data_IF_726334674249
#
_entry.id   IF_726334674249
#
_cell.length_a   1.000
_cell.length_b   1.000
_cell.length_c   1.000
_cell.angle_alpha   90.00
_cell.angle_beta   90.00
_cell.angle_gamma   90.00
#
_symmetry.space_group_name_H-M   'P 1'
#
loop_
_entity.id
_entity.type
_entity.pdbx_description
1 polymer ?
#
# COMPACT_ATOMS: atom_id res chain seq x y z
N UNK A 1 -5.48 -52.56 9.73
CA UNK A 1 -6.10 -51.34 10.43
C UNK A 1 -4.73 -50.59 10.03
N UNK A 2 -4.42 -49.39 9.13
CA UNK A 2 -3.43 -49.00 9.04
C UNK A 2 -2.75 -47.45 9.23
N UNK A 3 -2.22 -47.28 10.54
CA UNK A 3 -2.88 -46.12 11.16
C UNK A 3 -1.60 -44.80 10.46
N UNK A 4 -2.84 -44.54 9.93
CA UNK A 4 -1.40 -42.95 9.44
C UNK A 4 -1.51 -42.08 10.29
N UNK A 5 0.20 -41.62 10.16
CA UNK A 5 0.47 -40.57 11.22
C UNK A 5 -0.16 -39.39 10.58
N UNK A 6 -0.69 -38.60 11.71
CA UNK A 6 -1.50 -37.40 11.68
C UNK A 6 -0.36 -36.28 11.03
N UNK A 7 -0.46 -35.92 10.13
CA UNK A 7 0.29 -34.63 9.50
C UNK A 7 0.46 -33.44 10.99
N UNK A 8 1.51 -33.57 11.74
CA UNK A 8 1.87 -32.34 12.56
C UNK A 8 1.75 -30.76 11.77
N UNK A 9 0.73 -30.47 11.79
CA UNK A 9 0.55 -29.05 10.80
C UNK A 9 2.61 -27.76 11.43
N UNK A 10 3.13 -27.95 10.51
CA UNK A 10 3.87 -27.32 10.88
C UNK A 10 3.60 -25.97 11.01
N UNK A 11 3.93 -25.15 12.09
CA UNK A 11 4.10 -23.75 12.28
C UNK A 11 4.32 -23.12 10.97
N UNK A 12 3.28 -22.15 10.48
CA UNK A 12 3.79 -21.45 9.59
C UNK A 12 5.47 -20.62 9.74
N UNK A 13 6.15 -20.07 8.74
CA UNK A 13 6.80 -19.82 9.13
C UNK A 13 7.53 -18.14 10.15
N UNK A 14 6.33 -18.06 9.79
CA UNK A 14 5.78 -16.56 10.52
C UNK A 14 4.77 -16.23 11.50
N UNK A 15 4.65 -17.59 12.31
CA UNK A 15 3.83 -17.87 13.52
C UNK A 15 3.91 -16.96 14.74
N UNK A 16 3.45 -16.21 14.91
CA UNK A 16 3.59 -15.25 16.41
C UNK A 16 4.51 -13.67 15.89
N UNK A 17 4.64 -13.72 14.53
CA UNK A 17 4.84 -11.99 14.33
C UNK A 17 3.99 -11.25 14.57
N UNK A 18 3.95 -10.28 15.05
CA UNK A 18 3.14 -8.52 15.20
C UNK A 18 3.70 -7.95 13.83
N UNK A 19 2.58 -7.80 13.16
CA UNK A 19 2.51 -6.59 11.85
C UNK A 19 2.01 -5.61 11.67
N UNK A 20 2.16 -4.27 11.44
CA UNK A 20 1.48 -3.03 11.87
C UNK A 20 1.13 -3.03 10.32
N UNK A 21 -0.28 -2.74 9.89
CA UNK A 21 -0.37 -2.55 8.33
C UNK A 21 -1.53 -1.20 7.86
N UNK A 22 -1.14 -0.58 7.13
CA UNK A 22 -1.97 0.20 6.98
C UNK A 22 -3.16 -0.13 5.29
N UNK A 23 -4.30 0.02 5.71
CA UNK A 23 -5.29 -0.17 5.24
C UNK A 23 -5.63 0.75 4.32
N UNK A 24 -5.64 2.10 4.68
CA UNK A 24 -5.79 3.38 3.75
C UNK A 24 -6.96 4.11 4.78
N UNK A 25 -8.11 3.22 3.64
CA UNK A 25 -9.31 4.32 4.17
C UNK A 25 -9.92 3.97 5.36
N UNK A 26 -11.50 4.14 5.70
CA UNK A 26 -12.03 4.17 6.94
C UNK A 26 -12.36 2.50 6.66
N UNK A 27 -12.41 1.79 8.17
CA UNK A 27 -13.51 0.05 7.53
C UNK A 27 -14.21 -0.03 6.69
N UNK A 28 -14.54 -0.76 6.02
CA UNK A 28 -15.81 -1.07 5.44
C UNK A 28 -15.99 -0.36 4.19
N UNK A 29 -14.76 0.79 3.95
CA UNK A 29 -15.10 1.55 2.36
C UNK A 29 -14.60 0.50 1.29
N UNK A 30 -15.21 0.35 0.50
CA UNK A 30 -15.28 -0.58 -1.29
C UNK A 30 -13.33 -0.78 -1.24
N UNK A 31 -12.49 0.32 -1.45
CA UNK A 31 -11.31 0.13 -1.84
C UNK A 31 -10.48 -0.34 -0.69
N UNK A 32 -11.14 0.03 0.53
CA UNK A 32 -10.19 -0.60 1.65
C UNK A 32 -10.54 -2.30 2.09
N UNK A 33 -11.88 -2.39 2.13
CA UNK A 33 -12.06 -3.69 2.70
C UNK A 33 -11.55 -4.82 1.82
N UNK A 34 -11.56 -4.92 0.64
CA UNK A 34 -10.94 -6.28 0.08
C UNK A 34 -9.28 -5.96 0.69
N UNK A 35 -8.69 -5.63 0.85
CA UNK A 35 -7.74 -5.69 1.76
C UNK A 35 -7.65 -5.73 2.71
N UNK A 36 -8.45 -5.71 3.42
CA UNK A 36 -8.63 -5.70 5.18
C UNK A 36 -9.58 -6.99 5.10
N UNK A 37 -10.06 -7.80 4.37
CA UNK A 37 -10.39 -8.88 4.59
C UNK A 37 -9.12 -9.88 4.16
N UNK A 38 -8.67 -9.53 2.62
CA UNK A 38 -7.06 -10.39 2.74
C UNK A 38 -6.32 -10.40 3.80
N UNK A 39 -5.50 -9.39 4.26
CA UNK A 39 -4.59 -9.38 5.47
C UNK A 39 -5.16 -9.91 6.84
N UNK A 40 -6.42 -10.21 6.78
CA UNK A 40 -7.02 -10.97 7.96
C UNK A 40 -7.36 -12.28 7.70
N UNK A 41 -7.62 -12.69 6.60
CA UNK A 41 -7.03 -13.95 6.04
C UNK A 41 -5.88 -14.68 6.05
N UNK A 42 -5.11 -13.76 5.48
CA UNK A 42 -3.56 -14.13 5.42
C UNK A 42 -2.96 -14.17 7.11
N UNK A 43 -3.18 -13.28 8.06
CA UNK A 43 -3.42 -13.17 9.21
C UNK A 43 -3.45 -14.52 9.62
N UNK A 44 -4.89 -14.85 9.74
CA UNK A 44 -5.53 -16.34 10.58
C UNK A 44 -4.43 -17.20 9.71
N UNK A 45 -3.95 -17.75 8.42
CA UNK A 45 -3.61 -18.76 8.24
C UNK A 45 -2.03 -18.72 8.66
N UNK A 46 -1.36 -17.44 8.32
CA UNK A 46 0.20 -17.51 9.07
C UNK A 46 0.33 -17.21 10.79
N UNK A 47 -0.54 -17.76 11.00
CA UNK A 47 -0.72 -17.33 12.49
C UNK A 47 0.02 -16.30 12.90
N UNK A 48 -0.39 -14.76 12.28
CA UNK A 48 0.08 -13.46 12.51
C UNK A 48 -0.90 -12.32 13.22
N UNK A 49 0.02 -11.78 14.24
CA UNK A 49 -0.57 -11.07 14.79
C UNK A 49 -0.80 -9.88 14.25
N UNK A 50 -1.70 -9.75 13.39
CA UNK A 50 -2.41 -8.49 12.75
C UNK A 50 -2.87 -7.02 13.69
N UNK A 51 -2.06 -6.01 13.58
CA UNK A 51 -2.49 -4.46 13.82
C UNK A 51 -2.79 -3.68 12.52
N UNK A 52 -4.64 -3.52 12.40
CA UNK A 52 -4.85 -2.70 11.65
C UNK A 52 -4.89 -1.28 11.43
N UNK A 53 -4.68 -0.42 10.57
CA UNK A 53 -4.04 1.04 10.84
C UNK A 53 -5.06 1.83 9.53
N UNK A 54 -6.46 2.11 9.90
CA UNK A 54 -7.35 3.17 9.19
C UNK A 54 -7.30 4.58 9.33
N UNK A 55 -6.20 5.16 8.17
CA UNK A 55 -6.17 6.57 7.69
C UNK A 55 -7.53 7.64 7.35
N UNK A 56 -8.53 6.71 6.88
CA UNK A 56 -9.48 7.48 5.96
C UNK A 56 -8.44 8.05 4.95
N UNK A 57 -7.68 7.91 4.00
CA UNK A 57 -6.92 8.08 3.23
C UNK A 57 -6.04 9.35 3.72
N UNK A 58 -6.29 10.04 5.18
CA UNK A 58 -5.27 11.23 4.95
C UNK A 58 -3.85 10.74 5.12
N UNK A 59 -2.91 11.58 4.15
CA UNK A 59 -1.46 11.07 4.50
C UNK A 59 -1.05 11.51 5.21
N UNK A 60 -1.38 12.49 6.02
CA UNK A 60 -0.22 13.03 7.61
C UNK A 60 -0.67 11.42 8.98
N UNK A 61 -2.07 11.17 8.62
CA UNK A 61 -2.72 10.77 9.93
C UNK A 61 -1.50 9.26 9.51
N UNK A 62 -1.41 8.66 7.67
CA UNK A 62 -0.23 7.69 7.64
C UNK A 62 0.70 7.92 8.28
N UNK A 63 1.32 8.83 7.84
CA UNK A 63 2.65 9.48 8.90
C UNK A 63 2.82 8.98 10.19
N UNK A 64 1.78 9.71 11.26
CA UNK A 64 1.72 9.38 12.82
C UNK A 64 1.62 8.28 12.79
N UNK A 65 0.55 7.42 12.17
CA UNK A 65 0.46 5.84 12.60
C UNK A 65 1.59 4.92 12.01
N UNK A 66 2.56 5.31 11.32
CA UNK A 66 3.75 4.35 10.90
C UNK A 66 4.72 5.38 11.82
N UNK A 67 4.88 6.05 12.79
CA UNK A 67 5.83 6.47 13.71
C UNK A 67 4.98 5.66 15.02
N UNK A 68 3.78 5.60 15.18
CA UNK A 68 2.91 4.69 16.52
C UNK A 68 3.74 3.69 16.25
N UNK A 69 3.22 3.38 14.91
CA UNK A 69 4.08 1.37 14.71
C UNK A 69 5.25 1.26 14.94
N UNK A 70 5.95 2.26 14.65
CA UNK A 70 7.51 1.83 14.86
C UNK A 70 7.89 1.75 15.85
N UNK A 71 7.25 2.94 16.89
CA UNK A 71 7.68 2.91 18.43
C UNK A 71 6.98 1.93 19.20
N UNK A 72 6.32 1.15 18.42
CA UNK A 72 5.94 -0.22 19.00
C UNK A 72 6.86 -1.24 18.96
N UNK A 73 7.59 -1.25 18.24
CA UNK A 73 8.73 -2.34 17.71
C UNK A 73 8.26 -3.38 16.96
N UNK A 74 7.20 -3.59 16.41
CA UNK A 74 6.74 -4.98 15.72
C UNK A 74 8.11 -5.37 14.75
N UNK A 75 7.43 -7.10 14.63
CA UNK A 75 8.69 -7.39 13.68
C UNK A 75 8.28 -6.90 11.96
N UNK A 76 7.64 -6.52 11.46
CA UNK A 76 7.26 -5.27 10.57
C UNK A 76 6.22 -4.82 9.85
N UNK A 77 6.06 -3.50 9.34
CA UNK A 77 5.26 -2.72 9.01
C UNK A 77 5.26 -2.65 7.68
N UNK A 78 3.57 -2.75 7.16
CA UNK A 78 3.10 -2.32 6.01
C UNK A 78 2.68 -1.17 5.93
N UNK A 79 3.46 0.14 5.01
CA UNK A 79 2.91 1.09 5.21
C UNK A 79 2.26 1.66 3.19
N UNK A 80 1.74 2.83 3.63
CA UNK A 80 0.89 3.44 2.06
C UNK A 80 1.75 4.57 1.63
N UNK A 81 2.45 4.84 0.79
CA UNK A 81 3.41 5.97 0.16
C UNK A 81 2.71 7.06 -0.05
N UNK A 82 1.47 7.12 0.60
CA UNK A 82 0.77 8.69 -0.18
C UNK A 82 1.11 9.47 0.30
N UNK A 83 1.83 10.00 0.96
CA UNK A 83 2.78 10.94 2.22
C UNK A 83 4.16 11.31 0.78
N UNK A 84 3.80 10.51 0.05
CA UNK A 84 5.50 10.91 -0.65
C UNK A 84 6.53 10.42 0.03
N UNK A 85 7.28 10.15 -0.67
CA UNK A 85 9.39 9.38 -0.09
C UNK A 85 9.94 10.57 0.31
N UNK A 86 9.36 12.02 0.39
CA UNK A 86 10.41 12.99 1.17
C UNK A 86 9.40 13.31 2.64
N UNK A 87 7.67 12.89 2.78
CA UNK A 87 7.18 12.50 3.85
C UNK A 87 7.45 11.70 4.90
N UNK A 88 7.75 10.46 4.37
CA UNK A 88 8.03 9.24 4.55
C UNK A 88 9.67 8.85 5.27
N UNK A 89 10.60 10.26 5.13
CA UNK A 89 11.88 10.04 5.02
C UNK A 89 12.49 9.63 6.43
N UNK A 90 11.97 10.26 6.85
CA UNK A 90 12.33 10.53 8.85
C UNK A 90 11.95 8.80 9.26
N UNK A 91 10.53 8.66 8.67
CA UNK A 91 10.31 6.85 9.64
C UNK A 91 11.24 6.24 8.95
N UNK A 92 11.56 5.91 7.39
CA UNK A 92 12.16 5.19 6.56
C UNK A 92 13.48 4.97 7.02
N UNK A 93 14.23 5.82 7.40
CA UNK A 93 15.62 6.00 8.00
C UNK A 93 15.88 5.59 9.51
N UNK A 94 14.76 5.87 10.36
CA UNK A 94 14.53 5.55 11.69
C UNK A 94 14.13 3.91 11.88
N UNK A 95 13.56 3.43 10.96
CA UNK A 95 12.83 1.95 10.41
C UNK A 95 13.78 1.17 10.40
N UNK A 96 14.67 1.59 9.41
CA UNK A 96 15.94 1.01 8.70
C UNK A 96 17.35 1.14 9.80
N UNK A 97 16.91 1.91 10.64
CA UNK A 97 18.39 2.20 11.97
C UNK A 97 17.85 0.94 13.06
N UNK A 98 16.66 1.04 13.19
CA UNK A 98 16.10 -0.51 14.25
C UNK A 98 15.27 -1.19 14.15
N UNK A 99 16.23 -2.01 12.26
CA UNK A 99 15.95 -3.38 11.73
C UNK A 99 14.64 -3.48 11.82
N UNK A 100 13.55 -2.94 11.31
CA UNK A 100 12.19 -2.99 11.40
C UNK A 100 12.29 -3.55 9.84
N UNK A 101 11.74 -4.34 9.75
CA UNK A 101 10.73 -4.85 8.16
C UNK A 101 9.81 -3.84 7.74
N UNK A 102 10.32 -2.91 7.07
CA UNK A 102 9.27 -2.23 6.19
C UNK A 102 8.51 -2.15 4.73
N UNK A 103 7.69 -2.64 4.56
CA UNK A 103 6.87 -3.01 3.38
C UNK A 103 6.08 -1.78 2.70
N UNK A 104 5.90 -1.27 1.19
CA UNK A 104 5.07 -0.56 0.92
C UNK A 104 4.31 -1.55 0.38
N UNK A 105 2.63 -0.79 0.45
CA UNK A 105 1.67 -1.54 -0.48
C UNK A 105 0.77 0.13 -0.82
N UNK A 106 -0.13 0.11 -1.73
CA UNK A 106 -0.97 0.51 -3.02
C UNK A 106 -0.31 1.45 -3.81
N UNK A 107 0.46 2.43 -2.13
CA UNK A 107 1.14 3.64 -3.81
C UNK A 107 2.35 3.54 -3.09
N UNK A 108 2.95 3.59 -4.09
CA UNK A 108 4.49 3.40 -4.61
C UNK A 108 5.57 4.43 -3.52
N UNK A 109 6.76 4.01 -2.68
CA UNK A 109 7.48 5.20 -2.64
C UNK A 109 9.05 5.21 -3.70
N UNK A 110 8.98 5.60 -4.60
CA UNK A 110 10.12 5.67 -5.50
C UNK A 110 11.34 6.08 -4.98
N UNK A 111 12.40 5.32 -5.59
CA UNK A 111 13.63 5.81 -5.12
C UNK A 111 14.19 5.28 -3.82
N UNK A 112 13.47 4.70 -2.98
CA UNK A 112 13.99 3.94 -1.36
C UNK A 112 14.28 2.67 -1.58
N UNK A 113 14.04 2.25 -3.06
CA UNK A 113 14.22 0.50 -2.94
C UNK A 113 13.81 -0.70 -1.94
N UNK A 114 12.46 0.16 -1.27
CA UNK A 114 11.71 -1.29 -0.33
C UNK A 114 10.59 -1.95 -1.36
N UNK A 115 10.74 -2.91 -0.74
CA UNK A 115 9.65 -4.12 -1.19
C UNK A 115 8.03 -3.04 -1.71
N UNK A 116 7.82 -2.96 -2.49
CA UNK A 116 6.47 -2.90 -2.79
C UNK A 116 5.31 -4.13 -3.40
N UNK A 117 3.95 -4.15 -2.82
CA UNK A 117 2.74 -4.85 -3.41
C UNK A 117 1.97 -3.72 -3.56
N UNK A 118 1.61 -4.02 -4.99
CA UNK A 118 0.17 -3.66 -5.43
C UNK A 118 0.09 -3.39 -6.55
N UNK A 119 -0.60 -2.89 -7.14
CA UNK A 119 -0.71 -2.29 -8.69
C UNK A 119 0.62 -2.01 -9.36
N UNK A 120 0.33 -2.09 -10.63
CA UNK A 120 1.58 -1.61 -11.25
C UNK A 120 0.72 -0.12 -11.65
N UNK A 121 0.75 0.76 -11.27
CA UNK A 121 0.43 1.70 -11.42
C UNK A 121 0.15 2.51 -12.69
N UNK A 122 1.30 2.47 -13.65
CA UNK A 122 2.29 2.60 -14.50
C UNK A 122 1.34 2.25 -15.86
N UNK A 123 1.48 0.61 -15.96
CA UNK A 123 0.67 -0.50 -16.35
C UNK A 123 -0.76 -0.58 -16.79
N UNK A 124 -0.91 -0.34 -15.89
CA UNK A 124 -3.04 0.35 -15.51
C UNK A 124 -3.19 1.58 -16.18
N UNK A 125 -2.48 2.67 -15.99
CA UNK A 125 -2.89 3.95 -16.31
C UNK A 125 -2.66 4.03 -18.31
N UNK A 126 -1.62 3.45 -18.51
CA UNK A 126 -1.55 3.11 -20.01
C UNK A 126 -2.49 2.28 -20.10
N UNK A 127 -2.87 1.14 -20.02
CA UNK A 127 -3.91 0.34 -20.03
C UNK A 127 -5.55 1.16 -20.19
N UNK A 128 -5.19 1.93 -19.30
CA UNK A 128 -6.81 3.17 -19.41
C UNK A 128 -6.41 4.02 -20.55
N UNK A 129 -5.38 4.35 -20.41
CA UNK A 129 -5.35 5.39 -22.02
C UNK A 129 -5.57 4.68 -23.31
N UNK A 130 -4.82 3.38 -23.52
CA UNK A 130 -4.97 3.15 -24.83
C UNK A 130 -6.31 2.81 -24.64
N UNK A 131 -7.37 1.82 -23.95
CA UNK A 131 -8.55 1.57 -24.26
C UNK A 131 -9.47 2.89 -24.06
N UNK A 132 -9.02 3.79 -23.60
CA UNK A 132 -9.82 5.64 -23.85
C UNK A 132 -9.66 5.58 -25.41
N UNK A 133 -8.83 5.60 -25.79
CA UNK A 133 -8.10 6.25 -27.39
C UNK A 133 -9.14 5.52 -28.04
N UNK A 134 -8.73 4.22 -28.08
CA UNK A 134 -9.82 3.06 -28.93
C UNK A 134 -10.67 3.32 -28.89
N UNK A 135 -11.61 2.87 -27.62
CA UNK A 135 -13.68 2.74 -27.60
C UNK A 135 -13.51 4.03 -27.61
N UNK A 136 -13.18 5.13 -27.73
CA UNK A 136 -13.82 6.78 -27.98
C UNK A 136 -13.74 7.30 -29.21
N UNK A 137 -12.73 6.22 -30.02
CA UNK A 137 -12.47 6.90 -31.16
C UNK A 137 -11.62 8.13 -31.40
N UNK A 138 -10.94 7.85 -30.81
CA UNK A 138 -10.35 9.85 -30.31
C UNK A 138 -8.95 9.49 -31.15
N UNK A 139 -8.93 11.24 -31.44
CA UNK A 139 -8.26 12.27 -32.51
C UNK A 139 -7.51 12.94 -32.31
N UNK A 140 -6.12 13.44 -32.86
CA UNK A 140 -5.67 14.44 -32.41
C UNK A 140 -6.38 15.92 -32.49
N UNK A 141 -6.85 16.30 -31.59
CA UNK A 141 -7.29 17.77 -31.20
C UNK A 141 -8.66 17.29 -30.06
N UNK A 142 -9.14 15.88 -29.51
CA UNK A 142 -10.07 15.80 -28.80
C UNK A 142 -9.71 16.12 -27.40
N UNK A 143 -10.36 16.18 -26.73
CA UNK A 143 -10.62 16.94 -25.54
C UNK A 143 -10.73 15.49 -24.07
N UNK A 144 -9.91 15.48 -23.24
CA UNK A 144 -9.86 14.56 -22.51
C UNK A 144 -9.95 14.80 -20.69
N UNK A 145 -10.54 13.98 -19.82
CA UNK A 145 -10.33 14.33 -18.49
C UNK A 145 -9.22 13.22 -18.03
N UNK A 146 -8.28 13.67 -17.38
CA UNK A 146 -7.46 13.31 -16.61
C UNK A 146 -8.02 13.59 -14.91
N UNK A 147 -8.56 12.43 -14.01
CA UNK A 147 -8.67 12.72 -12.86
C UNK A 147 -7.51 12.09 -11.89
N UNK A 148 -7.18 12.79 -10.59
CA UNK A 148 -6.57 12.25 -10.16
C UNK A 148 -6.11 13.19 -8.59
N UNK A 149 -5.15 12.81 -7.90
CA UNK A 149 -4.94 13.85 -6.91
C UNK A 149 -3.30 14.27 -7.01
N UNK A 150 -3.56 15.48 -8.17
CA UNK A 150 -2.07 16.33 -8.45
C UNK A 150 -1.73 17.62 -7.87
N UNK A 151 -2.02 17.16 -5.98
CA UNK A 151 -1.34 18.12 -5.09
C UNK A 151 0.08 17.95 -5.12
N UNK A 152 0.51 18.99 -4.24
CA UNK A 152 1.91 18.99 -3.50
C UNK A 152 1.95 18.28 -2.87
N UNK A 153 3.31 16.75 -2.59
CA UNK A 153 3.29 15.66 -1.81
C UNK A 153 2.15 14.69 -1.76
N UNK A 154 1.74 14.64 -2.79
CA UNK A 154 0.61 13.51 -3.30
C UNK A 154 1.66 12.50 -4.57
N UNK A 155 1.78 11.47 -4.27
CA UNK A 155 2.57 10.78 -5.58
C UNK A 155 2.04 11.29 -6.68
N UNK A 156 0.77 11.62 -7.04
CA UNK A 156 0.57 11.98 -8.45
C UNK A 156 1.23 13.58 -8.74
N UNK A 157 1.23 14.16 -7.66
CA UNK A 157 2.38 15.56 -8.12
C UNK A 157 3.82 15.00 -8.48
N UNK A 158 4.72 14.35 -8.46
CA UNK A 158 5.79 13.72 -9.41
C UNK A 158 5.75 12.71 -10.35
N UNK A 159 4.68 12.28 -10.81
CA UNK A 159 4.31 12.29 -12.23
C UNK A 159 3.51 12.74 -13.18
N UNK A 160 2.78 14.01 -12.27
CA UNK A 160 1.65 14.68 -13.33
C UNK A 160 2.24 15.84 -13.84
N UNK A 161 2.60 16.16 -15.16
CA UNK A 161 3.50 17.18 -16.10
C UNK A 161 2.15 17.61 -16.94
N UNK A 162 1.44 18.63 -16.99
CA UNK A 162 0.16 18.53 -17.29
C UNK A 162 -0.15 20.37 -16.39
N UNK A 163 -0.78 20.82 -18.03
CA UNK A 163 -1.78 21.87 -17.31
C UNK A 163 -2.98 22.11 -16.24
N UNK A 164 -3.01 22.29 -15.15
CA UNK A 164 -4.29 22.25 -14.62
C UNK A 164 -5.36 23.22 -15.02
N UNK A 165 -5.95 22.71 -15.94
CA UNK A 165 -7.24 23.40 -15.87
C UNK A 165 -8.27 23.79 -14.96
N UNK A 166 -8.31 24.84 -14.07
CA UNK A 166 -9.23 24.90 -12.86
C UNK A 166 -10.61 25.49 -13.25
#
# INVERSE_FOLDING_TARGET
>A
MLVVPGAMAQDAVDSGMTIYFQMGGNPGDTATLARELGARDAARVLKVNLIEQHSGWDPQKMVVQANEALAAQPDAIVVMGHAGTDGMRSFLDKAKEDGVIVIVNNNELPGTGLSYFGLDNYGAGRNLASLTISNGNLKAGDKVVVYGAFTEGAAGYDVAKGSTEC
#
